data_IF_840102136847
#
_entry.id   IF_840102136847
#
_cell.length_a   1.000
_cell.length_b   1.000
_cell.length_c   1.000
_cell.angle_alpha   90.00
_cell.angle_beta   90.00
_cell.angle_gamma   90.00
#
_symmetry.space_group_name_H-M   'P 1'
#
loop_
_entity.id
_entity.type
_entity.pdbx_description
1 polymer ?
#
# COMPACT_ATOMS: atom_id res chain seq x y z
N UNK A 1 -23.77 -1.73 -24.36
CA UNK A 1 -23.23 -0.90 -23.93
C UNK A 1 -23.18 -1.90 -22.58
N UNK A 2 -22.21 -2.35 -21.87
CA UNK A 2 -22.87 -2.80 -20.55
C UNK A 2 -21.41 -2.47 -20.08
N UNK A 3 -21.86 -1.59 -19.01
CA UNK A 3 -21.47 -1.05 -17.67
C UNK A 3 -20.46 -2.35 -17.21
N UNK A 4 -19.68 -2.57 -17.00
CA UNK A 4 -19.15 -4.05 -16.18
C UNK A 4 -19.39 -3.55 -14.93
N UNK A 5 -19.81 -3.68 -14.16
CA UNK A 5 -20.15 -3.28 -12.35
C UNK A 5 -19.30 -4.25 -11.88
N UNK A 6 -17.95 -3.87 -11.73
CA UNK A 6 -16.74 -4.33 -10.71
C UNK A 6 -17.43 -4.57 -9.75
N UNK A 7 -17.50 -6.24 -9.61
CA UNK A 7 -17.97 -6.91 -7.92
C UNK A 7 -16.87 -6.41 -7.10
N UNK A 8 -17.63 -5.37 -6.22
CA UNK A 8 -16.52 -5.68 -5.05
C UNK A 8 -16.57 -6.78 -3.81
N UNK A 9 -17.70 -7.28 -3.94
CA UNK A 9 -17.96 -8.19 -3.20
C UNK A 9 -17.08 -9.62 -4.06
N UNK A 10 -16.27 -9.72 -4.28
CA UNK A 10 -15.37 -10.97 -3.95
C UNK A 10 -14.81 -11.45 -2.86
N UNK A 11 -15.21 -12.66 -2.38
CA UNK A 11 -14.01 -13.32 -1.41
C UNK A 11 -12.84 -13.09 -1.62
N UNK A 12 -12.31 -12.16 -0.58
CA UNK A 12 -10.45 -12.70 -0.50
C UNK A 12 -9.59 -13.55 -0.74
N UNK A 13 -9.84 -14.40 -2.04
CA UNK A 13 -9.29 -15.63 -2.57
C UNK A 13 -7.51 -15.25 -2.02
N UNK A 14 -7.36 -16.54 -1.80
CA UNK A 14 -5.75 -16.69 -1.42
C UNK A 14 -4.49 -16.36 -2.51
N UNK A 15 -5.09 -16.61 -3.22
CA UNK A 15 -4.23 -16.31 -4.59
C UNK A 15 -4.41 -15.10 -5.02
N UNK A 16 -5.33 -13.72 -5.23
CA UNK A 16 -5.93 -12.72 -4.67
C UNK A 16 -4.74 -12.23 -3.91
N UNK A 17 -4.45 -12.47 -2.92
CA UNK A 17 -4.23 -11.48 -1.61
C UNK A 17 -1.84 -12.11 -2.04
N UNK A 18 -1.92 -13.23 -2.45
CA UNK A 18 -0.81 -13.61 -3.14
C UNK A 18 -0.22 -13.31 -4.18
N UNK A 19 -1.27 -12.69 -4.54
CA UNK A 19 -0.72 -12.11 -6.28
C UNK A 19 -0.30 -10.41 -5.79
N UNK A 20 -1.06 -10.34 -4.94
CA UNK A 20 -1.29 -8.88 -4.47
C UNK A 20 0.07 -8.55 -3.71
N UNK A 21 0.55 -9.36 -3.00
CA UNK A 21 1.87 -9.30 -2.36
C UNK A 21 2.76 -9.18 -2.89
N UNK A 22 3.17 -10.26 -3.63
CA UNK A 22 4.02 -10.27 -4.83
C UNK A 22 4.12 -9.42 -5.47
N UNK A 23 3.12 -8.59 -6.11
CA UNK A 23 3.13 -7.25 -6.89
C UNK A 23 3.62 -6.26 -5.61
N UNK A 24 3.46 -5.91 -4.22
CA UNK A 24 4.02 -5.24 -3.64
C UNK A 24 5.59 -5.18 -3.24
N UNK A 25 6.14 -7.01 -3.50
CA UNK A 25 7.05 -7.09 -3.21
C UNK A 25 8.23 -6.60 -4.34
N UNK A 26 7.57 -6.57 -5.63
CA UNK A 26 8.19 -5.81 -6.60
C UNK A 26 8.58 -4.52 -6.46
N UNK A 27 8.08 -3.57 -5.62
CA UNK A 27 8.67 -2.39 -5.46
C UNK A 27 9.22 -1.92 -4.95
N UNK A 28 10.25 -2.19 -4.87
CA UNK A 28 11.63 -1.74 -3.96
C UNK A 28 12.36 -0.19 -3.78
N UNK A 29 11.89 0.50 -4.82
CA UNK A 29 12.49 1.91 -4.50
C UNK A 29 11.37 2.85 -5.97
N UNK A 30 11.52 4.15 -5.55
CA UNK A 30 11.63 4.56 -7.31
C UNK A 30 11.98 3.71 -8.48
N UNK A 31 11.29 3.80 -9.53
CA UNK A 31 11.38 3.39 -10.60
C UNK A 31 12.72 4.53 -11.24
N UNK A 32 13.92 3.49 -11.83
CA UNK A 32 14.80 4.09 -12.53
C UNK A 32 15.66 5.43 -11.10
N UNK A 33 15.49 5.27 -9.82
CA UNK A 33 16.31 5.83 -9.51
C UNK A 33 18.07 5.82 -9.46
N UNK A 34 18.44 6.99 -9.51
CA UNK A 34 19.87 7.22 -9.65
C UNK A 34 19.73 6.97 -11.99
N UNK A 35 19.34 6.64 -12.33
CA UNK A 35 19.18 6.57 -13.34
C UNK A 35 18.85 8.03 -14.34
N UNK A 36 20.06 8.63 -15.10
CA UNK A 36 19.92 9.90 -16.08
C UNK A 36 19.99 10.04 -17.55
N UNK A 37 19.71 10.55 -18.20
CA UNK A 37 20.17 10.37 -19.36
C UNK A 37 20.22 11.84 -19.87
N UNK A 38 21.18 12.44 -20.39
CA UNK A 38 21.90 13.29 -20.89
C UNK A 38 20.86 14.51 -22.08
N UNK A 39 20.43 15.39 -21.51
CA UNK A 39 19.88 16.14 -23.05
C UNK A 39 18.75 15.56 -23.78
N UNK A 40 17.72 14.63 -23.22
CA UNK A 40 16.89 14.15 -22.70
C UNK A 40 15.84 15.16 -22.31
N UNK A 41 14.58 15.78 -22.21
CA UNK A 41 14.06 16.28 -21.61
C UNK A 41 12.89 15.49 -21.24
N UNK A 42 12.39 14.82 -22.42
CA UNK A 42 10.85 14.55 -22.81
C UNK A 42 11.30 12.87 -21.87
N UNK A 43 12.77 12.11 -21.77
CA UNK A 43 12.44 11.17 -20.98
C UNK A 43 12.60 11.60 -20.13
N UNK A 44 13.33 12.27 -18.60
CA UNK A 44 12.88 12.72 -17.68
C UNK A 44 11.83 13.61 -17.12
N UNK A 45 10.97 13.86 -18.19
CA UNK A 45 9.66 13.74 -17.91
C UNK A 45 8.75 12.35 -17.71
N UNK A 46 8.77 11.60 -19.57
CA UNK A 46 7.75 10.55 -18.61
C UNK A 46 8.90 9.40 -17.69
N UNK A 47 9.91 9.41 -17.18
CA UNK A 47 10.24 8.77 -15.70
C UNK A 47 9.79 9.53 -14.90
N UNK A 48 9.42 11.17 -14.61
CA UNK A 48 8.58 11.64 -13.36
C UNK A 48 7.53 10.74 -13.56
N UNK A 49 6.50 10.96 -14.59
CA UNK A 49 5.19 10.37 -14.44
C UNK A 49 5.12 8.95 -14.54
N UNK A 50 6.14 8.26 -14.97
CA UNK A 50 5.72 6.71 -14.56
C UNK A 50 6.43 6.04 -13.02
N UNK A 51 7.31 7.18 -11.97
CA UNK A 51 7.57 7.33 -11.05
C UNK A 51 5.92 7.65 -9.82
N UNK A 52 5.35 8.45 -10.39
CA UNK A 52 3.93 8.60 -9.67
C UNK A 52 3.18 7.69 -10.12
N UNK A 53 3.18 7.35 -11.39
CA UNK A 53 1.93 6.09 -11.48
C UNK A 53 2.45 5.02 -10.46
N UNK A 54 3.35 4.57 -10.64
CA UNK A 54 3.82 2.98 -9.57
C UNK A 54 3.71 3.40 -8.03
N UNK A 55 4.15 4.40 -7.76
CA UNK A 55 3.26 5.29 -5.92
C UNK A 55 2.44 4.60 -6.37
N UNK A 56 1.51 5.33 -7.15
CA UNK A 56 -0.13 5.36 -6.36
C UNK A 56 -0.76 3.96 -6.75
N UNK A 57 -0.11 2.96 -7.84
CA UNK A 57 -0.35 1.73 -8.09
C UNK A 57 0.19 0.95 -6.60
N UNK A 58 1.60 0.88 -5.79
CA UNK A 58 1.72 0.25 -5.11
C UNK A 58 0.69 1.00 -3.72
N UNK A 59 0.63 2.08 -3.45
CA UNK A 59 -0.32 2.53 -2.36
C UNK A 59 -1.46 2.36 -2.44
N UNK A 60 -2.29 1.99 -3.38
CA UNK A 60 -3.13 1.36 -3.48
C UNK A 60 -3.10 -0.29 -3.29
N UNK A 61 -2.25 -0.69 -3.76
CA UNK A 61 -2.02 -1.91 -3.35
C UNK A 61 -2.03 -2.79 -2.41
N UNK A 62 -1.06 -1.75 -1.58
CA UNK A 62 -0.40 -1.47 0.24
C UNK A 62 -2.21 -2.01 0.75
N UNK A 63 -2.88 -0.54 0.74
CA UNK A 63 -4.03 -0.65 1.26
C UNK A 63 -5.12 -1.86 1.08
N UNK A 64 -5.52 -1.62 0.14
CA UNK A 64 -6.35 -3.49 -0.55
C UNK A 64 -5.35 -4.84 0.37
N UNK A 65 -4.29 -4.67 0.23
CA UNK A 65 -3.37 -6.04 1.21
C UNK A 65 -3.45 -5.87 2.56
N UNK A 66 -3.37 -4.76 2.86
CA UNK A 66 -4.01 -4.30 4.42
C UNK A 66 -5.20 -4.80 5.17
N UNK A 67 -6.48 -4.64 4.09
CA UNK A 67 -7.91 -4.98 4.00
C UNK A 67 -7.86 -6.29 4.29
N UNK A 68 -6.93 -6.93 3.19
CA UNK A 68 -7.26 -8.35 2.98
C UNK A 68 -7.00 -9.33 4.24
N UNK A 69 -5.89 -8.63 4.47
CA UNK A 69 -5.31 -9.26 5.86
C UNK A 69 -5.99 -9.08 7.12
N UNK A 70 -6.67 -7.92 6.88
CA UNK A 70 -7.61 -7.41 8.30
C UNK A 70 -8.90 -8.94 8.22
N UNK A 71 -9.23 -8.68 6.80
CA UNK A 71 -10.25 -9.74 7.01
C UNK A 71 -10.11 -11.03 7.24
N UNK A 72 -8.82 -11.70 6.95
CA UNK A 72 -8.05 -13.06 7.54
C UNK A 72 -7.73 -12.89 9.09
N UNK A 73 -8.05 -11.78 9.57
CA UNK A 73 -7.76 -11.67 11.19
C UNK A 73 -6.02 -11.86 11.45
N UNK A 74 -5.40 -11.74 10.36
CA UNK A 74 -3.96 -11.94 9.78
C UNK A 74 -3.49 -10.51 10.41
N UNK A 75 -3.65 -9.69 11.94
CA UNK A 75 -2.84 -8.63 12.11
C UNK A 75 -1.67 -8.48 12.13
N UNK A 76 -0.38 -9.44 12.34
CA UNK A 76 0.30 -9.43 12.21
C UNK A 76 1.19 -8.51 10.81
N UNK A 77 0.51 -9.64 9.82
CA UNK A 77 0.51 -9.06 8.40
C UNK A 77 0.14 -7.87 7.59
N UNK A 78 -1.43 -7.67 8.77
CA UNK A 78 -1.59 -6.57 8.02
C UNK A 78 -0.96 -5.24 8.67
N UNK A 79 -0.25 -5.26 9.95
CA UNK A 79 0.38 -4.10 10.74
C UNK A 79 1.48 -4.30 9.72
N UNK A 80 2.52 -5.22 9.22
CA UNK A 80 3.68 -4.71 8.42
C UNK A 80 3.32 -4.65 7.07
N UNK A 81 2.22 -4.60 6.50
CA UNK A 81 1.57 -4.02 5.55
C UNK A 81 1.55 -2.24 5.62
N UNK A 82 0.78 -2.08 6.78
CA UNK A 82 0.63 -0.71 6.96
C UNK A 82 1.35 0.00 7.06
N UNK A 83 2.53 -0.78 7.85
CA UNK A 83 4.01 -0.02 8.56
C UNK A 83 4.65 0.69 7.20
N UNK A 84 4.30 -0.33 5.87
CA UNK A 84 5.37 0.13 4.56
C UNK A 84 4.41 0.86 3.95
N UNK A 85 3.13 1.20 4.07
CA UNK A 85 1.96 2.42 3.05
C UNK A 85 2.91 3.51 4.23
N UNK A 86 3.30 3.52 5.52
CA UNK A 86 3.18 5.00 5.73
C UNK A 86 4.43 5.27 5.72
N UNK A 87 5.60 4.01 5.71
CA UNK A 87 6.94 4.59 5.38
C UNK A 87 6.88 5.50 3.93
N UNK A 88 5.71 5.16 2.65
CA UNK A 88 5.64 5.51 1.81
C UNK A 88 4.58 7.38 1.69
N UNK A 89 3.70 7.06 2.73
CA UNK A 89 2.49 7.93 2.96
C UNK A 89 2.63 8.86 4.24
N UNK A 90 3.69 9.28 4.69
CA UNK A 90 3.69 9.45 6.40
C UNK A 90 2.78 10.35 7.03
N UNK A 91 1.82 11.03 5.43
CA UNK A 91 0.83 12.22 6.04
C UNK A 91 -0.50 11.28 5.98
N UNK A 92 -0.94 9.69 5.82
CA UNK A 92 -1.81 9.36 5.01
C UNK A 92 -2.83 8.80 6.44
N UNK A 93 -3.91 9.93 7.05
CA UNK A 93 -4.56 10.22 8.16
C UNK A 93 -5.40 8.38 8.08
N UNK A 94 -6.32 8.11 7.08
CA UNK A 94 -6.58 6.49 6.66
C UNK A 94 -5.74 5.35 7.51
N UNK A 95 -4.28 5.49 6.83
CA UNK A 95 -2.94 4.36 7.43
C UNK A 95 -2.62 4.43 8.89
N UNK A 96 -3.00 5.59 9.65
CA UNK A 96 -2.32 6.06 10.89
C UNK A 96 -4.03 5.25 11.37
N UNK A 97 -5.07 5.74 10.98
CA UNK A 97 -6.11 4.71 11.61
C UNK A 97 -6.20 3.44 11.59
N UNK A 98 -5.75 3.17 10.64
CA UNK A 98 -6.11 1.62 10.50
C UNK A 98 -4.83 1.11 11.48
N UNK A 99 -3.61 1.78 11.76
CA UNK A 99 -2.61 1.16 12.47
C UNK A 99 -3.20 1.10 13.61
N UNK A 100 -3.47 1.97 14.28
CA UNK A 100 -4.58 2.06 15.92
C UNK A 100 -5.38 1.00 15.77
N UNK A 101 -6.09 0.79 15.05
CA UNK A 101 -7.11 -0.25 14.99
C UNK A 101 -6.49 -1.76 14.79
N UNK A 102 -5.49 -1.97 14.28
CA UNK A 102 -4.76 -3.22 13.88
C UNK A 102 -3.92 -3.25 15.12
N UNK A 103 -3.38 -2.54 15.85
CA UNK A 103 -2.46 -2.30 16.93
C UNK A 103 -3.62 -2.60 18.48
N UNK A 104 -4.82 -2.15 18.23
CA UNK A 104 -6.00 -2.47 19.35
C UNK A 104 -6.37 -4.10 19.21
N UNK A 105 -6.57 -4.55 17.93
CA UNK A 105 -7.01 -5.70 17.45
C UNK A 105 -5.97 -7.05 17.81
N UNK A 106 -4.47 -6.38 17.72
CA UNK A 106 -3.45 -6.82 18.90
C UNK A 106 -2.92 -7.17 20.29
N UNK A 107 -4.14 -6.75 20.52
CA UNK A 107 -4.08 -6.08 22.24
C UNK A 107 -2.78 -5.34 22.57
N UNK A 108 -2.20 -4.35 21.51
CA UNK A 108 -1.20 -3.27 22.14
C UNK A 108 -1.67 -1.97 22.23
N UNK A 109 -2.29 -2.05 23.35
CA UNK A 109 -3.20 -0.59 23.26
C UNK A 109 -2.57 0.61 23.59
N UNK A 110 -1.76 0.94 24.35
CA UNK A 110 -0.65 0.86 24.68
C UNK A 110 0.12 2.14 23.00
N UNK A 111 0.27 0.89 22.45
CA UNK A 111 0.87 1.28 21.31
C UNK A 111 -0.20 1.86 19.88
N UNK A 112 -1.46 1.63 20.05
CA UNK A 112 -2.46 2.26 19.43
C UNK A 112 -2.67 3.55 20.19
N UNK A 113 -2.43 3.78 21.27
CA UNK A 113 -2.77 4.81 21.90
C UNK A 113 -1.72 6.21 21.50
N UNK A 114 -0.45 5.49 21.71
CA UNK A 114 0.90 6.75 20.98
C UNK A 114 1.05 6.54 19.63
N UNK A 115 0.01 6.33 18.83
CA UNK A 115 -0.02 6.47 17.40
C UNK A 115 -1.07 7.85 16.97
N UNK A 116 -2.02 7.70 17.71
CA UNK A 116 -3.11 9.16 17.59
C UNK A 116 -1.98 10.28 17.92
N UNK A 117 -0.62 10.45 18.58
CA UNK A 117 0.30 11.17 19.10
C UNK A 117 1.33 11.65 17.67
N UNK A 118 1.19 11.33 16.67
CA UNK A 118 1.81 10.93 15.73
C UNK A 118 1.30 11.74 14.41
#
# INVERSE_FOLDING_TARGET
MAVVRRDLTSEPSAVGLTIRQAAVDLYRGEFLSDFYVHNAPDFEAWVLEERQRFHIMVVEALFALVDDYIRQADYEAALAANRRLLKLEAWSEPAHRQQMLILARLGERSAALAQFEV
#
